data_IF_238874805714
#
_entry.id   IF_238874805714
#
_cell.length_a   1.000
_cell.length_b   1.000
_cell.length_c   1.000
_cell.angle_alpha   90.00
_cell.angle_beta   90.00
_cell.angle_gamma   90.00
#
_symmetry.space_group_name_H-M   'P 1'
#
loop_
_entity.id
_entity.type
_entity.pdbx_description
1 polymer ?
#
# COMPACT_ATOMS: atom_id res chain seq x y z
N UNK A 1 -18.98 -43.44 5.89
CA UNK A 1 -18.86 -41.73 5.44
C UNK A 1 -17.61 -41.26 6.48
N UNK A 2 -16.56 -40.36 6.39
CA UNK A 2 -16.13 -39.99 7.37
C UNK A 2 -16.38 -38.97 7.89
N UNK A 3 -16.66 -38.76 9.50
CA UNK A 3 -17.30 -37.73 9.99
C UNK A 3 -16.23 -36.97 9.70
N UNK A 4 -16.55 -35.01 9.34
CA UNK A 4 -15.51 -34.35 9.36
C UNK A 4 -15.70 -34.02 10.78
N UNK A 5 -14.85 -33.98 11.40
CA UNK A 5 -14.48 -33.10 12.41
C UNK A 5 -14.45 -31.86 12.65
N UNK A 6 -15.56 -31.17 12.83
CA UNK A 6 -16.05 -30.07 12.67
C UNK A 6 -15.54 -29.45 14.02
N UNK A 7 -14.09 -28.95 13.95
CA UNK A 7 -13.12 -27.89 14.99
C UNK A 7 -14.40 -27.09 15.45
N UNK A 8 -13.70 -26.12 16.63
CA UNK A 8 -14.95 -25.27 17.33
C UNK A 8 -14.13 -23.58 16.28
N UNK A 9 -15.69 -23.24 15.90
CA UNK A 9 -14.96 -22.48 15.02
C UNK A 9 -14.47 -20.91 16.13
N UNK A 10 -13.53 -20.36 15.58
CA UNK A 10 -12.58 -19.62 16.01
C UNK A 10 -12.71 -18.31 15.60
N UNK A 11 -12.83 -17.19 16.04
CA UNK A 11 -12.42 -15.65 15.83
C UNK A 11 -11.36 -14.90 15.28
N UNK A 12 -11.36 -14.44 14.26
CA UNK A 12 -10.07 -13.87 14.03
C UNK A 12 -10.00 -12.66 14.17
N UNK A 13 -9.03 -11.71 14.62
CA UNK A 13 -8.99 -10.27 14.69
C UNK A 13 -7.70 -9.53 14.51
N UNK A 14 -8.17 -8.47 13.09
CA UNK A 14 -6.60 -7.87 12.39
C UNK A 14 -6.79 -6.36 12.71
N UNK A 15 -5.94 -5.76 14.12
CA UNK A 15 -5.90 -4.88 14.55
C UNK A 15 -5.29 -4.09 13.09
N UNK A 16 -5.68 -3.12 12.80
CA UNK A 16 -4.92 -2.14 11.82
C UNK A 16 -4.38 -1.15 12.06
N UNK A 17 -3.26 -0.15 11.58
CA UNK A 17 -2.51 0.56 11.81
C UNK A 17 -3.60 1.91 11.94
N UNK A 18 -4.69 2.13 11.22
CA UNK A 18 -5.75 2.73 11.29
C UNK A 18 -7.05 2.73 12.75
N UNK A 19 -6.34 2.21 13.17
CA UNK A 19 -7.23 1.34 14.93
C UNK A 19 -8.07 0.86 14.25
N UNK A 20 -8.82 0.52 13.57
CA UNK A 20 -9.85 -0.05 12.88
C UNK A 20 -9.31 -1.94 13.01
N UNK A 21 -10.80 -2.67 13.43
CA UNK A 21 -10.35 -4.00 13.84
C UNK A 21 -11.28 -4.81 13.10
N UNK A 22 -10.88 -5.38 11.89
CA UNK A 22 -11.51 -6.47 10.88
C UNK A 22 -11.38 -7.83 11.92
N UNK A 23 -12.72 -8.16 11.60
CA UNK A 23 -12.99 -9.95 12.50
C UNK A 23 -13.33 -10.30 11.41
N UNK A 24 -13.01 -12.13 11.60
CA UNK A 24 -13.70 -12.86 10.59
C UNK A 24 -13.80 -14.06 11.64
N UNK A 25 -14.51 -14.82 11.38
CA UNK A 25 -15.01 -16.51 11.40
C UNK A 25 -14.33 -17.37 11.05
N UNK A 26 -13.14 -18.64 11.52
CA UNK A 26 -12.99 -19.41 10.80
C UNK A 26 -13.34 -20.63 11.06
N UNK A 27 -13.72 -21.99 10.52
CA UNK A 27 -14.10 -23.20 10.22
C UNK A 27 -13.54 -23.75 11.51
N UNK A 28 -12.48 -23.47 11.77
CA UNK A 28 -11.41 -24.40 13.24
C UNK A 28 -10.00 -23.80 13.01
N UNK A 29 -9.23 -24.06 14.30
CA UNK A 29 -8.66 -23.59 14.62
C UNK A 29 -7.15 -23.26 14.18
N UNK A 30 -7.34 -24.70 13.09
CA UNK A 30 -6.17 -25.24 12.08
C UNK A 30 -6.20 -23.72 10.82
N UNK A 31 -7.29 -23.82 10.63
CA UNK A 31 -7.58 -22.54 9.35
C UNK A 31 -7.05 -21.57 10.23
N UNK A 32 -7.65 -21.12 11.62
CA UNK A 32 -6.71 -19.46 12.35
C UNK A 32 -5.57 -19.73 12.01
N UNK A 33 -4.72 -20.71 12.78
CA UNK A 33 -3.60 -20.20 12.43
C UNK A 33 -2.83 -20.42 11.03
N UNK A 34 -3.55 -21.08 10.33
CA UNK A 34 -2.89 -20.97 8.72
C UNK A 34 -2.60 -19.43 8.48
N UNK A 35 -4.32 -19.00 8.44
CA UNK A 35 -4.20 -17.57 8.19
C UNK A 35 -3.11 -16.86 9.33
N UNK A 36 -2.78 -16.90 10.77
CA UNK A 36 -1.78 -16.38 11.25
C UNK A 36 -0.44 -16.30 10.85
N UNK A 37 -0.47 -17.41 10.22
CA UNK A 37 1.10 -17.78 10.14
C UNK A 37 1.39 -17.29 8.69
N UNK A 38 0.39 -17.16 7.18
CA UNK A 38 0.23 -16.49 6.22
C UNK A 38 0.84 -14.79 6.13
N UNK A 39 -0.06 -14.19 7.71
CA UNK A 39 -0.31 -12.73 7.58
C UNK A 39 1.06 -12.64 7.89
N UNK A 40 1.44 -13.20 8.88
CA UNK A 40 2.89 -12.75 9.54
C UNK A 40 4.15 -13.36 8.46
N UNK A 41 4.12 -14.32 7.79
CA UNK A 41 5.06 -13.91 6.81
C UNK A 41 5.15 -13.57 5.53
N UNK A 42 3.99 -12.88 5.21
CA UNK A 42 3.64 -12.08 4.52
C UNK A 42 4.36 -10.60 5.04
N UNK A 43 3.99 -9.96 6.39
CA UNK A 43 4.18 -9.09 7.42
C UNK A 43 5.63 -9.28 6.85
N UNK A 44 6.57 -10.16 7.21
CA UNK A 44 7.88 -10.23 7.78
C UNK A 44 8.68 -9.85 6.52
N UNK A 45 8.29 -10.46 5.47
CA UNK A 45 9.20 -10.64 3.84
C UNK A 45 9.12 -9.22 3.71
N UNK A 46 7.80 -8.80 3.48
CA UNK A 46 7.61 -7.42 3.19
C UNK A 46 8.72 -6.15 4.30
N UNK A 47 8.51 -6.38 5.48
CA UNK A 47 9.31 -5.16 6.08
C UNK A 47 10.59 -5.56 6.06
N UNK A 48 11.08 -6.57 6.15
CA UNK A 48 12.20 -7.13 5.76
C UNK A 48 13.08 -6.13 4.58
N UNK A 49 12.41 -6.46 3.57
CA UNK A 49 12.66 -6.16 2.21
C UNK A 49 12.36 -4.34 1.86
N UNK A 50 11.36 -3.89 2.79
CA UNK A 50 11.06 -2.17 2.18
C UNK A 50 12.56 -1.94 3.68
N UNK A 51 12.71 -2.12 4.85
CA UNK A 51 13.42 -1.89 5.94
C UNK A 51 14.80 -1.70 5.08
N UNK A 52 15.26 -2.70 4.31
CA UNK A 52 16.63 -3.03 3.70
C UNK A 52 16.28 -1.94 2.39
N UNK A 53 15.35 -1.60 1.97
CA UNK A 53 15.37 -0.53 1.02
C UNK A 53 15.63 1.33 1.51
N UNK A 54 14.70 1.27 2.56
CA UNK A 54 14.53 2.60 3.35
C UNK A 54 16.22 2.66 3.62
N UNK A 55 16.70 2.03 4.49
CA UNK A 55 18.31 2.37 4.90
C UNK A 55 19.49 2.27 3.72
N UNK A 56 19.00 1.17 2.64
CA UNK A 56 19.98 2.03 1.23
C UNK A 56 19.67 3.13 0.68
N UNK A 57 18.64 3.84 0.94
CA UNK A 57 18.56 5.18 0.14
C UNK A 57 18.67 6.12 1.16
N UNK A 58 19.00 5.84 2.32
CA UNK A 58 19.49 6.84 3.28
C UNK A 58 20.85 6.75 3.41
N UNK A 59 21.74 5.39 3.34
CA UNK A 59 23.25 5.10 3.14
C UNK A 59 23.54 5.69 1.94
N UNK A 60 23.20 6.10 0.95
CA UNK A 60 23.52 6.54 -0.16
C UNK A 60 23.02 7.80 -0.71
N UNK A 61 22.11 8.35 -0.03
CA UNK A 61 21.91 9.95 0.01
C UNK A 61 20.91 9.47 -1.26
N UNK A 62 20.32 8.94 -1.98
CA UNK A 62 19.54 8.91 -3.04
C UNK A 62 17.71 8.66 -2.80
N UNK A 63 16.82 9.57 -3.06
CA UNK A 63 15.65 9.62 -3.07
C UNK A 63 14.80 8.50 -3.38
N UNK A 64 14.12 8.09 -2.28
CA UNK A 64 12.89 6.98 -2.22
C UNK A 64 11.92 7.10 -3.29
N UNK A 65 12.39 6.27 -4.29
CA UNK A 65 11.99 6.20 -5.30
C UNK A 65 10.43 4.64 -5.66
N UNK A 66 9.08 4.82 -5.83
CA UNK A 66 8.29 4.01 -5.78
C UNK A 66 7.86 4.29 -7.32
N UNK A 67 7.64 3.19 -7.84
CA UNK A 67 6.62 2.87 -9.11
C UNK A 67 5.67 2.13 -9.30
N UNK A 68 5.05 2.32 -10.28
CA UNK A 68 4.02 0.44 -10.74
C UNK A 68 2.64 1.47 -11.70
N UNK A 69 2.00 0.50 -12.18
CA UNK A 69 0.62 0.49 -13.04
C UNK A 69 -0.35 0.42 -11.89
N UNK A 70 -0.79 1.40 -11.55
CA UNK A 70 -1.87 1.50 -10.76
C UNK A 70 -3.20 2.28 -11.67
N UNK A 71 -4.66 1.47 -11.44
CA UNK A 71 -5.96 2.28 -11.81
C UNK A 71 -6.32 3.55 -10.87
N UNK A 72 -6.89 4.77 -11.34
CA UNK A 72 -7.24 5.92 -11.25
C UNK A 72 -9.27 5.55 -10.98
N UNK A 73 -9.34 6.02 -9.86
CA UNK A 73 -10.73 5.77 -9.62
C UNK A 73 -11.52 7.15 -9.30
N UNK A 74 -12.85 7.33 -9.93
CA UNK A 74 -13.62 8.05 -10.04
C UNK A 74 -14.37 8.10 -8.95
N UNK A 75 -15.08 9.49 -8.11
CA UNK A 75 -15.36 9.16 -6.67
C UNK A 75 -16.82 8.01 -6.56
N UNK A 76 -17.06 7.13 -7.79
CA UNK A 76 -17.76 6.15 -7.85
C UNK A 76 -17.53 4.71 -7.24
N UNK A 77 -16.13 4.70 -7.75
CA UNK A 77 -15.25 3.44 -7.28
C UNK A 77 -14.96 2.89 -8.86
N UNK A 78 -15.30 3.25 -10.29
CA UNK A 78 -15.13 3.38 -11.07
C UNK A 78 -13.57 3.59 -11.97
N UNK A 79 -13.19 2.53 -12.49
CA UNK A 79 -11.79 3.07 -13.05
C UNK A 79 -12.07 3.56 -13.99
N UNK A 80 -11.32 4.77 -14.10
CA UNK A 80 -11.27 6.19 -15.35
C UNK A 80 -9.96 6.06 -15.92
N UNK A 81 -9.65 5.57 -15.45
CA UNK A 81 -7.76 4.86 -16.75
C UNK A 81 -6.63 4.41 -15.87
N UNK A 82 -5.98 3.46 -16.51
CA UNK A 82 -4.67 2.54 -15.73
C UNK A 82 -3.28 3.36 -16.50
N UNK A 83 -2.44 4.18 -15.47
CA UNK A 83 -1.13 4.65 -15.67
C UNK A 83 -0.07 4.18 -15.21
N UNK A 84 1.05 4.66 -15.18
CA UNK A 84 2.58 4.16 -14.64
C UNK A 84 2.96 5.92 -13.65
N UNK A 85 2.63 5.12 -12.67
CA UNK A 85 3.14 6.02 -11.19
C UNK A 85 4.36 6.09 -11.12
N UNK A 86 4.87 7.45 -10.41
CA UNK A 86 6.47 7.26 -10.01
C UNK A 86 6.38 8.31 -9.05
N UNK A 87 6.54 7.89 -7.76
CA UNK A 87 6.60 8.62 -6.61
C UNK A 87 7.83 8.42 -6.31
N UNK A 88 8.43 9.67 -6.04
CA UNK A 88 9.63 10.79 -5.75
C UNK A 88 9.71 11.25 -4.84
N UNK A 89 10.26 10.57 -3.70
CA UNK A 89 9.62 11.20 -1.77
C UNK A 89 8.27 11.43 -1.48
N UNK A 90 7.85 12.35 -2.17
CA UNK A 90 6.24 13.20 -1.98
C UNK A 90 5.42 13.66 -3.52
N UNK A 91 6.34 13.33 -4.52
CA UNK A 91 6.19 14.32 -5.65
C UNK A 91 5.69 13.05 -6.57
N UNK A 92 4.56 13.10 -6.67
CA UNK A 92 3.94 11.84 -7.92
C UNK A 92 4.14 12.57 -9.31
N UNK A 93 4.35 11.80 -10.07
CA UNK A 93 4.52 11.58 -11.59
C UNK A 93 3.50 10.45 -12.00
N UNK A 94 3.04 10.78 -13.40
CA UNK A 94 2.42 9.95 -14.01
C UNK A 94 2.45 9.96 -15.63
N UNK A 95 2.28 8.61 -16.14
CA UNK A 95 2.69 8.59 -17.35
C UNK A 95 1.12 7.65 -18.22
N UNK A 96 1.23 7.87 -19.39
CA UNK A 96 0.27 6.51 -20.18
C UNK A 96 0.92 5.46 -20.34
N UNK A 97 2.03 5.60 -20.42
CA UNK A 97 2.92 4.36 -20.94
C UNK A 97 4.47 4.31 -20.39
N UNK A 98 5.21 3.37 -20.36
CA UNK A 98 5.97 3.19 -19.57
C UNK A 98 7.68 3.89 -20.43
N UNK A 99 7.14 4.41 -21.75
CA UNK A 99 8.03 4.59 -22.70
C UNK A 99 7.67 6.02 -22.82
N UNK A 100 6.93 6.56 -22.03
CA UNK A 100 6.75 8.34 -21.91
C UNK A 100 7.05 8.50 -20.74
N UNK A 101 7.96 9.90 -20.79
CA UNK A 101 8.41 10.62 -19.91
C UNK A 101 7.16 10.76 -18.49
N UNK A 102 7.11 10.50 -17.26
CA UNK A 102 6.28 10.89 -16.62
C UNK A 102 6.14 12.26 -16.28
N UNK A 103 5.09 13.20 -15.91
CA UNK A 103 4.68 14.59 -15.68
C UNK A 103 4.48 14.46 -14.63
N UNK A 104 4.93 15.63 -13.95
CA UNK A 104 4.65 15.62 -12.47
C UNK A 104 3.63 15.71 -12.37
N UNK A 105 2.51 15.49 -11.87
CA UNK A 105 0.95 15.73 -11.16
C UNK A 105 1.07 16.85 -10.05
N UNK A 106 1.59 16.34 -8.87
CA UNK A 106 2.13 17.33 -7.26
C UNK A 106 2.87 16.45 -6.37
N UNK A 107 2.69 17.11 -5.42
CA UNK A 107 3.52 17.19 -4.03
C UNK A 107 2.34 16.37 -3.11
N UNK A 108 2.13 14.89 -2.71
CA UNK A 108 1.36 14.32 -1.99
C UNK A 108 1.56 15.11 -0.35
N UNK A 109 0.66 15.47 0.25
CA UNK A 109 0.31 15.83 1.79
C UNK A 109 -0.46 15.28 2.65
N UNK A 110 -1.06 14.06 1.72
CA UNK A 110 -2.08 12.93 2.97
C UNK A 110 -2.34 12.11 2.19
N UNK A 111 -2.09 10.69 2.72
CA UNK A 111 -2.42 9.24 1.71
C UNK A 111 -3.39 8.73 3.48
N UNK A 112 -4.85 8.41 2.89
CA UNK A 112 -5.85 7.46 3.31
C UNK A 112 -6.09 6.33 2.88
N UNK A 113 -6.47 5.50 3.71
CA UNK A 113 -7.18 4.67 2.94
C UNK A 113 -8.66 4.68 2.37
N UNK A 114 -8.88 4.67 0.80
CA UNK A 114 -10.30 4.35 0.17
C UNK A 114 -11.33 3.94 0.71
N UNK A 115 -12.18 4.26 0.13
CA UNK A 115 -13.99 3.63 0.15
C UNK A 115 -13.44 2.04 -0.68
N UNK A 116 -12.86 1.95 -1.56
CA UNK A 116 -12.56 0.46 -2.73
C UNK A 116 -11.72 -0.24 -2.31
N UNK A 117 -11.66 -1.77 -2.15
CA UNK A 117 -10.80 -2.35 -2.03
C UNK A 117 -9.53 -2.32 -2.95
N UNK A 118 -8.27 -2.35 -2.00
CA UNK A 118 -7.44 -2.44 -2.57
C UNK A 118 -6.63 -0.94 -3.32
N UNK A 119 -7.56 -0.22 -2.72
CA UNK A 119 -7.52 1.64 -2.76
C UNK A 119 -6.64 2.57 -2.10
N UNK A 120 -6.07 3.34 -1.99
CA UNK A 120 -5.55 4.62 -1.03
C UNK A 120 -6.09 5.83 -2.26
N UNK A 121 -6.64 6.95 -0.97
CA UNK A 121 -6.81 8.21 -1.45
C UNK A 121 -5.49 8.63 -0.95
N UNK A 122 -4.92 9.65 -1.99
CA UNK A 122 -3.93 10.64 -1.82
C UNK A 122 -4.22 11.86 -2.14
N UNK A 123 -4.15 12.99 -1.22
CA UNK A 123 -4.52 14.34 -1.25
C UNK A 123 -2.95 15.25 -1.30
N UNK A 124 -3.23 16.30 -2.27
CA UNK A 124 -2.07 16.72 -2.98
C UNK A 124 -2.32 18.39 -1.98
N UNK A 125 -1.10 19.06 -2.55
CA UNK A 125 -0.31 20.95 -2.26
C UNK A 125 -1.49 21.77 -3.18
N UNK A 126 -1.83 20.98 -4.48
CA UNK A 126 -2.60 22.27 -5.25
C UNK A 126 -3.73 21.62 -5.85
N UNK A 127 -3.49 20.11 -6.86
CA UNK A 127 -4.38 19.31 -7.51
C UNK A 127 -5.39 18.57 -6.07
N UNK A 128 -6.78 18.30 -7.13
CA UNK A 128 -7.59 17.55 -5.98
C UNK A 128 -7.18 16.34 -6.05
N UNK A 129 -7.77 15.49 -4.87
CA UNK A 129 -7.17 14.60 -4.28
C UNK A 129 -7.55 13.28 -5.42
N UNK A 130 -6.55 12.23 -5.29
CA UNK A 130 -7.18 11.18 -6.48
C UNK A 130 -6.66 9.43 -5.72
N UNK A 131 -8.29 9.35 -6.29
CA UNK A 131 -7.86 7.26 -5.75
C UNK A 131 -7.43 6.27 -6.38
N UNK A 132 -6.46 5.54 -6.11
CA UNK A 132 -5.29 4.92 -6.82
C UNK A 132 -5.55 3.49 -6.17
N UNK A 133 -6.12 2.33 -6.87
CA UNK A 133 -6.32 1.09 -6.63
C UNK A 133 -4.94 0.48 -7.68
N UNK A 134 -4.74 -0.61 -6.56
CA UNK A 134 -3.33 -1.25 -6.53
C UNK A 134 -3.44 -2.68 -7.09
N UNK A 135 -2.68 -3.20 -8.20
CA UNK A 135 -3.39 -4.90 -8.45
C UNK A 135 -2.93 -5.53 -7.26
N UNK A 136 -2.12 -5.21 -6.11
CA UNK A 136 -2.02 -5.96 -5.63
C UNK A 136 -2.22 -5.13 -3.61
N UNK A 137 -2.07 -6.42 -2.50
CA UNK A 137 -2.14 -5.95 -1.11
C UNK A 137 -0.83 -5.51 -1.04
N UNK A 138 -0.03 -5.84 -1.47
CA UNK A 138 1.08 -5.98 -0.69
C UNK A 138 2.13 -4.50 -1.60
N UNK A 139 1.59 -4.17 -2.91
CA UNK A 139 1.97 -3.09 -3.60
C UNK A 139 1.64 -1.86 -2.91
N UNK A 140 -0.01 -1.61 -2.53
CA UNK A 140 -0.48 -0.98 -1.56
C UNK A 140 0.53 -0.74 0.24
N UNK A 141 0.46 -1.44 0.25
CA UNK A 141 1.15 -1.69 1.74
C UNK A 141 2.63 -0.95 1.82
N UNK A 142 3.46 -1.18 0.68
CA UNK A 142 4.81 -0.65 0.43
C UNK A 142 4.80 1.51 0.08
N UNK A 143 3.35 1.32 -0.85
CA UNK A 143 3.33 2.79 -1.00
C UNK A 143 2.96 3.15 0.36
N UNK A 144 2.09 2.52 0.93
CA UNK A 144 1.55 3.64 2.40
C UNK A 144 2.66 3.65 3.52
N UNK A 145 3.65 2.46 3.33
CA UNK A 145 4.87 2.78 4.66
C UNK A 145 5.48 3.89 3.92
N UNK A 146 6.42 4.14 2.69
CA UNK A 146 7.06 4.51 1.84
C UNK A 146 6.56 6.20 2.43
N UNK A 147 5.36 6.27 1.60
CA UNK A 147 4.51 7.79 1.88
C UNK A 147 4.42 8.29 3.53
N UNK A 148 3.99 7.58 4.48
CA UNK A 148 3.89 7.77 5.42
C UNK A 148 5.65 7.76 6.04
N UNK A 149 6.82 7.26 5.62
CA UNK A 149 8.41 7.50 6.00
C UNK A 149 8.23 8.62 5.49
N UNK A 150 8.22 8.94 4.53
CA UNK A 150 8.38 10.50 3.73
C UNK A 150 7.81 11.31 4.26
N UNK A 151 6.56 11.08 4.66
CA UNK A 151 5.99 12.68 5.54
C UNK A 151 6.51 13.09 6.82
N UNK A 152 7.34 11.72 7.47
CA UNK A 152 7.84 11.93 8.67
C UNK A 152 8.96 12.31 8.76
N UNK A 153 10.11 12.32 7.87
CA UNK A 153 11.34 12.35 7.34
C UNK A 153 11.67 13.81 6.07
N UNK A 154 11.16 14.52 6.27
CA UNK A 154 11.11 15.60 5.01
C UNK A 154 12.49 15.67 4.46
N UNK A 155 13.66 15.35 5.71
CA UNK A 155 15.15 15.53 5.09
C UNK A 155 15.38 14.95 4.04
N UNK A 156 14.73 13.86 3.99
CA UNK A 156 14.67 12.51 2.65
C UNK A 156 14.51 13.08 1.09
N UNK A 157 13.58 14.46 1.39
CA UNK A 157 13.62 15.28 -0.09
C UNK A 157 14.96 15.64 -0.42
N UNK A 158 15.72 15.92 0.31
CA UNK A 158 17.10 16.82 0.06
C UNK A 158 17.97 15.85 -0.39
N UNK A 159 17.56 14.26 -0.42
CA UNK A 159 18.34 13.36 -0.87
C UNK A 159 18.35 13.31 -2.52
N UNK A 160 19.41 13.35 -3.83
CA UNK A 160 19.61 14.09 -4.79
C UNK A 160 19.31 12.86 -6.06
#
# INVERSE_FOLDING_TARGET
MPSISTGKPTLLQFHMKSKKVWKTQCISTDIANAWFSAVEDCMSRLSYSLDRYLRSCEKRQTPTVLCGWLSQLDAKGKVMGRYFYVLRHLTVSMAPNVDVLPEVYDVVTDATAAGADGAMELRFQTQPSMVLRFDSVELLRVWHAVLHTCMKEPSRALFG
#
